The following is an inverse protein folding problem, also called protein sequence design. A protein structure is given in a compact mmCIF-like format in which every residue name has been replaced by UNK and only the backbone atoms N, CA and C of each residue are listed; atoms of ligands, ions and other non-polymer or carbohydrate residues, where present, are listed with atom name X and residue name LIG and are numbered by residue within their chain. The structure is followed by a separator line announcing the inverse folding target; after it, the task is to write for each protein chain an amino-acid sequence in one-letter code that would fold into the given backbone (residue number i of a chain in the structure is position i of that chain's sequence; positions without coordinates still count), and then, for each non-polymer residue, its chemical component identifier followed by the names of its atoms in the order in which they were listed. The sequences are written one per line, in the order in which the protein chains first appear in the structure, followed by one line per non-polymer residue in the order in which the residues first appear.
data_IF_503528367663
#
_entry.id   IF_503528367663
#
_cell.length_a   1.000
_cell.length_b   1.000
_cell.length_c   1.000
_cell.angle_alpha   90.00
_cell.angle_beta   90.00
_cell.angle_gamma   90.00
#
_symmetry.space_group_name_H-M   'P 1'
#
loop_
_entity.id
_entity.type
_entity.pdbx_description
1 polymer ?
#
# COMPACT_ATOMS: atom_id res chain seq x y z
N UNK A 1 -16.96 -34.44 14.37
CA UNK A 1 -18.00 -33.51 13.77
C UNK A 1 -18.68 -32.29 14.17
N UNK A 2 -18.32 -31.76 14.63
CA UNK A 2 -19.11 -30.43 14.55
C UNK A 2 -18.01 -29.22 14.62
N UNK A 3 -18.35 -27.68 13.86
CA UNK A 3 -17.37 -27.16 13.55
C UNK A 3 -18.03 -26.12 15.07
N UNK A 4 -16.60 -25.77 16.05
CA UNK A 4 -16.57 -24.49 17.34
C UNK A 4 -17.16 -23.28 16.53
N UNK A 5 -17.75 -22.76 17.20
CA UNK A 5 -18.78 -21.42 17.51
C UNK A 5 -17.48 -20.58 18.10
N UNK A 6 -16.47 -19.82 17.44
CA UNK A 6 -15.81 -18.88 17.95
C UNK A 6 -16.38 -17.26 17.44
N UNK A 7 -17.94 -16.53 18.38
CA UNK A 7 -18.25 -15.73 18.38
C UNK A 7 -18.66 -15.25 19.62
N UNK A 8 -17.30 -15.22 20.43
CA UNK A 8 -18.35 -14.22 21.94
C UNK A 8 -16.69 -13.20 22.31
N UNK A 9 -16.34 -12.44 21.69
CA UNK A 9 -16.03 -10.66 22.43
C UNK A 9 -16.75 -10.26 22.92
N UNK A 10 -16.55 -10.95 24.36
CA UNK A 10 -17.44 -10.58 25.95
C UNK A 10 -18.11 -9.57 25.74
N UNK A 11 -19.38 -9.05 26.11
CA UNK A 11 -20.72 -8.33 25.91
C UNK A 11 -20.28 -7.02 27.05
N UNK A 12 -18.53 -7.19 27.77
CA UNK A 12 -18.31 -5.91 28.66
C UNK A 12 -17.73 -4.97 27.92
N UNK A 13 -17.04 -5.59 26.66
CA UNK A 13 -16.45 -4.67 25.72
C UNK A 13 -17.18 -3.82 24.81
N UNK A 14 -17.94 -4.38 24.63
CA UNK A 14 -19.09 -3.42 23.22
C UNK A 14 -19.57 -2.69 24.36
N UNK A 15 -20.13 -2.51 25.68
CA UNK A 15 -20.59 -1.37 26.05
C UNK A 15 -19.64 0.01 26.31
N UNK A 16 -18.35 -0.59 26.14
CA UNK A 16 -17.50 0.39 26.30
C UNK A 16 -16.63 1.19 25.00
N UNK A 17 -17.12 0.39 23.83
CA UNK A 17 -17.05 0.80 22.47
C UNK A 17 -18.14 1.97 22.12
N UNK A 18 -17.50 2.57 21.18
CA UNK A 18 -18.48 3.83 20.93
C UNK A 18 -19.08 3.73 19.89
N UNK A 19 -20.28 3.48 19.57
CA UNK A 19 -21.12 3.10 18.88
C UNK A 19 -20.84 2.97 17.44
N UNK A 20 -20.15 3.82 16.66
CA UNK A 20 -20.16 3.95 15.42
C UNK A 20 -18.54 2.69 15.54
N UNK A 21 -17.75 2.39 16.26
CA UNK A 21 -17.42 1.29 16.04
C UNK A 21 -17.80 -0.54 16.66
N UNK A 22 -19.29 -0.09 17.16
CA UNK A 22 -19.19 -1.63 17.34
C UNK A 22 -19.56 -2.19 15.93
N UNK A 23 -19.70 -3.65 15.65
CA UNK A 23 -20.05 -4.67 14.75
C UNK A 23 -21.54 -4.30 14.29
N UNK A 24 -21.93 -4.42 13.08
CA UNK A 24 -23.33 -4.37 12.85
C UNK A 24 -23.57 -6.10 12.67
N UNK A 25 -25.02 -6.24 13.70
CA UNK A 25 -25.76 -7.33 13.92
C UNK A 25 -25.95 -8.23 12.30
N UNK A 26 -25.58 -9.80 12.82
CA UNK A 26 -25.95 -10.39 11.54
C UNK A 26 -27.05 -10.30 10.74
N UNK A 27 -28.24 -10.53 11.83
CA UNK A 27 -29.70 -10.01 11.20
C UNK A 27 -29.87 -9.07 10.40
N UNK A 28 -29.39 -7.99 10.14
CA UNK A 28 -29.40 -6.80 9.57
C UNK A 28 -28.86 -6.34 8.18
N UNK A 29 -28.00 -7.71 8.09
CA UNK A 29 -26.97 -7.90 6.82
C UNK A 29 -27.39 -9.08 5.85
N UNK A 30 -28.29 -10.30 6.85
CA UNK A 30 -28.25 -11.57 5.87
C UNK A 30 -30.03 -11.45 5.06
N UNK A 31 -30.56 -10.10 5.15
CA UNK A 31 -31.91 -9.55 4.03
C UNK A 31 -31.20 -9.80 2.52
N UNK A 32 -32.43 -10.34 1.89
CA UNK A 32 -31.99 -10.36 0.87
C UNK A 32 -31.61 -9.77 -0.23
N UNK A 33 -32.30 -8.40 0.29
CA UNK A 33 -31.96 -7.01 -0.72
C UNK A 33 -30.50 -6.70 -0.32
N UNK A 34 -30.13 -6.71 0.86
CA UNK A 34 -28.88 -6.65 1.59
C UNK A 34 -27.59 -7.16 0.42
N UNK A 35 -27.57 -8.33 0.46
CA UNK A 35 -27.07 -9.57 -0.39
C UNK A 35 -27.02 -8.91 -1.46
N UNK A 36 -28.33 -8.76 -2.12
CA UNK A 36 -28.48 -7.68 -3.81
C UNK A 36 -27.30 -7.33 -3.77
N UNK A 37 -27.93 -5.77 -2.84
CA UNK A 37 -26.83 -4.60 -3.45
C UNK A 37 -25.14 -4.63 -3.26
N UNK A 38 -25.01 -5.95 -2.50
CA UNK A 38 -23.56 -6.09 -2.22
C UNK A 38 -23.14 -6.19 -3.29
N UNK A 39 -23.82 -7.72 -4.21
CA UNK A 39 -23.50 -8.07 -5.29
C UNK A 39 -23.41 -7.44 -6.48
N UNK A 40 -24.53 -6.63 -6.45
CA UNK A 40 -24.49 -5.39 -7.35
C UNK A 40 -23.18 -4.54 -7.42
N UNK A 41 -23.08 -4.27 -5.77
CA UNK A 41 -21.74 -3.22 -5.97
C UNK A 41 -20.68 -3.98 -6.19
N UNK A 42 -20.49 -4.43 -5.58
CA UNK A 42 -19.23 -5.88 -6.36
C UNK A 42 -19.01 -5.62 -8.06
N UNK A 43 -19.88 -6.04 -8.15
CA UNK A 43 -20.14 -6.03 -10.10
C UNK A 43 -19.76 -4.89 -10.38
N UNK A 44 -20.36 -4.12 -9.80
CA UNK A 44 -20.22 -2.54 -10.50
C UNK A 44 -18.65 -1.85 -10.59
N UNK A 45 -17.79 -2.21 -9.31
CA UNK A 45 -16.76 -1.99 -8.97
C UNK A 45 -15.49 -2.62 -9.89
N UNK A 46 -15.95 -4.11 -9.93
CA UNK A 46 -15.47 -5.05 -10.99
C UNK A 46 -15.83 -4.21 -13.09
N UNK A 47 -16.40 -4.00 -13.12
CA UNK A 47 -16.55 -2.94 -14.09
C UNK A 47 -16.18 -2.09 -14.05
N UNK A 48 -15.58 -1.11 -13.41
CA UNK A 48 -15.44 -0.20 -13.46
C UNK A 48 -13.69 0.23 -13.09
N UNK A 49 -13.58 -0.85 -12.51
CA UNK A 49 -12.34 -1.39 -12.64
C UNK A 49 -11.61 -2.04 -14.07
N UNK A 50 -12.05 -2.85 -14.50
CA UNK A 50 -11.66 -3.35 -15.62
C UNK A 50 -12.11 -2.18 -16.96
N UNK A 51 -12.67 -0.78 -16.44
CA UNK A 51 -13.16 0.16 -17.76
C UNK A 51 -12.21 1.33 -17.26
N UNK A 52 -10.83 0.44 -16.63
CA UNK A 52 -10.33 1.99 -15.94
C UNK A 52 -9.33 2.48 -17.10
N UNK A 53 -9.11 3.57 -17.27
CA UNK A 53 -8.30 4.34 -18.40
C UNK A 53 -6.64 4.42 -17.83
N UNK A 54 -5.97 3.51 -16.52
CA UNK A 54 -5.19 4.04 -16.00
C UNK A 54 -4.26 5.01 -15.69
N UNK A 55 -4.72 6.28 -16.18
CA UNK A 55 -4.68 7.32 -15.83
C UNK A 55 -5.86 8.24 -14.03
N UNK A 56 -4.81 8.80 -13.44
CA UNK A 56 -5.49 9.23 -12.44
C UNK A 56 -6.20 9.93 -12.57
N UNK A 57 -8.00 9.87 -12.49
CA UNK A 57 -8.71 10.84 -13.20
C UNK A 57 -10.17 11.22 -11.65
N UNK A 58 -10.85 11.92 -11.91
CA UNK A 58 -11.53 12.17 -11.13
C UNK A 58 -12.97 11.33 -11.91
N UNK A 59 -13.74 10.74 -11.16
CA UNK A 59 -14.67 10.19 -12.00
C UNK A 59 -16.36 10.06 -10.61
N UNK A 60 -16.95 10.01 -11.22
CA UNK A 60 -18.48 10.04 -10.29
C UNK A 60 -19.24 8.98 -11.20
N UNK A 61 -19.28 7.96 -10.42
CA UNK A 61 -20.60 6.92 -10.96
C UNK A 61 -21.53 6.55 -9.99
N UNK A 62 -23.08 7.09 -10.62
CA UNK A 62 -24.34 6.48 -10.41
C UNK A 62 -25.21 5.45 -11.03
N UNK A 63 -25.75 4.25 -9.60
CA UNK A 63 -26.24 3.21 -10.99
C UNK A 63 -27.37 3.40 -9.39
N UNK A 64 -28.73 3.48 -9.91
CA UNK A 64 -29.98 3.77 -9.46
C UNK A 64 -30.74 2.33 -9.48
N UNK A 65 -30.82 1.15 -9.11
CA UNK A 65 -31.98 0.14 -9.25
C UNK A 65 -33.16 0.52 -8.39
N UNK A 66 -34.19 -0.01 -8.66
CA UNK A 66 -35.67 0.14 -7.39
C UNK A 66 -35.25 0.27 -6.38
N UNK A 67 -34.59 -0.67 -5.78
CA UNK A 67 -34.90 -0.82 -4.31
C UNK A 67 -33.52 -0.19 -4.18
N UNK A 68 -32.11 -0.36 -4.51
CA UNK A 68 -30.98 0.73 -4.19
C UNK A 68 -30.50 1.32 -4.80
N UNK A 69 -29.68 2.76 -4.54
CA UNK A 69 -29.26 3.39 -5.49
C UNK A 69 -27.26 3.45 -4.68
N UNK A 70 -26.78 3.09 -5.72
CA UNK A 70 -25.27 3.00 -5.83
C UNK A 70 -24.67 4.58 -6.27
N UNK A 71 -23.88 5.00 -5.22
CA UNK A 71 -22.93 6.54 -5.83
C UNK A 71 -21.41 6.23 -5.34
N UNK A 72 -20.11 6.03 -6.53
CA UNK A 72 -18.97 5.77 -5.81
C UNK A 72 -18.47 7.17 -6.72
N UNK A 73 -17.99 7.66 -5.85
CA UNK A 73 -16.81 9.31 -6.17
C UNK A 73 -15.80 8.57 -5.62
N UNK A 74 -15.22 9.10 -7.02
CA UNK A 74 -13.43 8.79 -7.49
C UNK A 74 -12.48 10.24 -7.31
N UNK A 75 -12.22 10.70 -6.53
CA UNK A 75 -11.26 11.76 -6.14
C UNK A 75 -10.07 11.42 -6.23
N UNK A 76 -8.95 12.34 -6.36
CA UNK A 76 -7.50 12.21 -6.13
C UNK A 76 -7.00 11.97 -4.96
N UNK A 77 -7.77 12.19 -3.84
CA UNK A 77 -7.32 11.98 -2.36
C UNK A 77 -8.12 10.91 -1.95
N UNK A 78 -9.41 10.20 -2.33
CA UNK A 78 -10.00 9.54 -1.73
C UNK A 78 -11.16 8.69 -2.91
N UNK A 79 -11.49 7.28 -2.16
CA UNK A 79 -12.63 7.36 -3.33
C UNK A 79 -13.62 6.83 -2.43
N UNK A 80 -14.64 7.42 -2.73
CA UNK A 80 -15.86 7.40 -1.49
C UNK A 80 -17.37 6.32 -2.21
N UNK A 81 -17.76 5.76 -1.65
CA UNK A 81 -18.83 4.94 -2.35
C UNK A 81 -20.01 5.08 -1.09
N UNK A 82 -21.12 5.34 -1.96
CA UNK A 82 -22.42 5.74 -0.77
C UNK A 82 -23.78 4.46 -0.84
N UNK A 83 -24.09 4.05 -0.05
CA UNK A 83 -24.90 3.16 -0.85
C UNK A 83 -26.43 3.10 -0.03
N UNK A 84 -27.32 3.63 -0.39
CA UNK A 84 -28.54 3.47 0.00
C UNK A 84 -29.29 3.00 -0.41
N UNK A 85 -30.53 2.56 0.70
CA UNK A 85 -31.91 2.25 0.18
C UNK A 85 -32.69 3.05 -0.60
N UNK A 86 -33.63 2.82 -1.62
CA UNK A 86 -34.86 3.76 -1.82
C UNK A 86 -35.90 3.96 -1.35
N UNK A 87 -36.44 4.68 -1.43
CA UNK A 87 -37.97 4.84 -0.87
C UNK A 87 -39.07 3.62 -1.41
N UNK A 88 -38.37 2.58 -2.14
CA UNK A 88 -39.62 1.58 -2.69
C UNK A 88 -38.36 0.56 -2.34
N UNK A 89 -37.80 0.25 -1.36
CA UNK A 89 -36.91 -0.91 -1.16
C UNK A 89 -37.80 -1.57 -0.46
N UNK A 90 -37.77 -3.05 -0.67
CA UNK A 90 -38.83 -4.01 0.24
C UNK A 90 -37.91 -4.63 1.25
N UNK A 91 -36.53 -3.74 1.62
CA UNK A 91 -36.17 -4.57 2.95
C UNK A 91 -36.88 -3.73 4.25
N UNK A 92 -37.07 -4.67 5.42
CA UNK A 92 -37.59 -4.12 6.62
C UNK A 92 -36.88 -3.17 7.03
N UNK A 93 -35.64 -2.81 6.84
CA UNK A 93 -34.71 -1.80 7.56
C UNK A 93 -33.95 -1.25 6.88
N UNK A 94 -34.18 0.34 6.42
CA UNK A 94 -33.56 0.90 5.30
C UNK A 94 -32.24 1.11 5.94
N UNK A 95 -31.40 1.35 4.92
CA UNK A 95 -29.77 1.18 5.46
C UNK A 95 -29.54 2.21 4.53
N UNK A 96 -28.00 2.62 5.58
CA UNK A 96 -27.43 3.66 4.13
C UNK A 96 -26.29 3.57 4.40
N UNK A 97 -25.22 3.02 3.64
CA UNK A 97 -23.49 2.56 3.79
C UNK A 97 -22.93 3.85 3.51
N UNK A 98 -21.64 4.10 3.58
CA UNK A 98 -21.06 4.87 3.51
C UNK A 98 -19.46 4.43 3.51
N UNK A 99 -18.59 4.05 2.95
CA UNK A 99 -16.97 3.71 2.75
C UNK A 99 -16.72 5.12 1.96
N UNK A 100 -15.44 5.47 2.99
CA UNK A 100 -14.57 6.04 2.49
C UNK A 100 -13.01 5.48 2.50
N UNK A 101 -12.08 5.48 1.79
CA UNK A 101 -10.82 4.84 1.22
C UNK A 101 -10.47 5.90 0.95
N UNK A 102 -8.73 6.56 1.57
CA UNK A 102 -7.77 7.25 1.10
C UNK A 102 -7.40 6.37 -0.13
N UNK A 103 -6.81 7.50 -1.57
CA UNK A 103 -6.26 6.72 -2.13
C UNK A 103 -4.57 6.22 -1.61
N UNK A 104 -4.11 4.89 -2.31
CA UNK A 104 -2.95 4.49 -1.64
C UNK A 104 -1.82 5.13 -2.21
N UNK A 105 -1.43 5.90 -2.82
CA UNK A 105 -0.84 6.96 -2.89
C UNK A 105 -0.20 8.42 -1.50
N UNK A 106 -1.94 8.65 -1.14
CA UNK A 106 -2.24 9.53 -0.53
C UNK A 106 -1.21 9.24 0.79
N UNK A 107 -2.13 7.80 1.59
CA UNK A 107 -2.26 7.48 2.35
C UNK A 107 -2.43 5.69 2.14
N UNK A 108 -1.29 4.51 2.50
CA UNK A 108 -1.82 3.77 2.95
C UNK A 108 -1.96 2.83 4.06
N UNK A 109 -2.42 1.27 4.64
CA UNK A 109 -2.01 0.79 5.95
C UNK A 109 -1.72 -0.67 5.11
N UNK A 110 -0.59 -1.52 5.00
CA UNK A 110 -0.42 -2.95 4.75
C UNK A 110 -0.63 -2.71 2.95
N UNK A 111 -0.39 -1.96 2.22
CA UNK A 111 -0.24 -1.67 1.27
C UNK A 111 -1.63 -1.20 0.32
N UNK A 112 -2.60 -1.26 1.32
CA UNK A 112 -4.26 -0.80 0.58
C UNK A 112 -4.38 0.87 1.11
N UNK A 113 -5.04 1.26 0.52
CA UNK A 113 -5.47 3.19 0.61
C UNK A 113 -5.80 2.41 1.90
N UNK A 114 -5.71 3.93 2.79
CA UNK A 114 -6.26 3.66 4.40
C UNK A 114 -7.55 3.74 4.53
N UNK A 115 -8.84 3.04 5.22
CA UNK A 115 -10.32 3.17 4.90
C UNK A 115 -10.12 4.15 6.43
N UNK A 116 -10.85 5.39 5.68
CA UNK A 116 -11.16 6.41 6.43
C UNK A 116 -12.62 6.58 7.23
N UNK A 117 -13.70 5.57 6.55
CA UNK A 117 -15.04 5.63 7.34
C UNK A 117 -15.42 4.24 6.58
N UNK A 118 -15.84 3.84 7.56
CA UNK A 118 -16.92 2.08 6.78
C UNK A 118 -17.64 2.27 7.83
N UNK A 119 -19.11 2.65 7.59
CA UNK A 119 -19.94 2.64 8.51
C UNK A 119 -21.45 2.65 7.36
N UNK A 120 -22.39 2.02 8.48
CA UNK A 120 -23.58 1.66 8.02
C UNK A 120 -24.65 2.53 8.86
N UNK A 121 -25.52 2.72 8.78
CA UNK A 121 -26.49 3.57 9.22
C UNK A 121 -27.64 3.25 9.34
N UNK A 122 -28.64 3.08 9.96
CA UNK A 122 -29.95 1.86 10.03
C UNK A 122 -30.71 2.39 10.95
N UNK A 123 -32.59 2.45 10.53
CA UNK A 123 -33.13 2.87 11.71
C UNK A 123 -33.56 1.96 11.97
N UNK A 124 -33.88 1.30 13.52
CA UNK A 124 -34.59 0.34 14.05
C UNK A 124 -35.11 0.66 15.58
N UNK A 125 -36.16 -0.25 15.86
CA UNK A 125 -37.04 0.65 17.18
C UNK A 125 -36.85 1.47 17.60
N UNK A 126 -37.21 2.74 16.10
CA UNK A 126 -37.14 4.40 16.07
C UNK A 126 -36.10 4.94 16.81
N UNK A 127 -34.96 3.93 16.75
CA UNK A 127 -33.38 4.50 17.06
C UNK A 127 -32.62 4.37 15.88
N UNK A 128 -31.99 5.80 15.59
CA UNK A 128 -30.77 5.51 14.76
C UNK A 128 -29.23 4.79 15.02
N UNK A 129 -28.71 3.99 14.52
CA UNK A 129 -27.95 3.05 14.67
C UNK A 129 -26.64 3.29 13.63
N UNK A 130 -25.85 3.85 14.13
CA UNK A 130 -24.26 3.64 13.59
C UNK A 130 -23.80 2.42 13.90
N UNK A 131 -23.08 2.01 12.93
CA UNK A 131 -22.11 0.85 13.33
C UNK A 131 -20.77 0.65 11.84
N UNK A 132 -20.30 -0.40 12.73
CA UNK A 132 -18.46 -0.56 11.97
C UNK A 132 -19.24 -1.34 10.67
N UNK A 133 -18.09 -1.52 9.67
CA UNK A 133 -18.27 -2.59 9.17
C UNK A 133 -17.10 -3.05 8.55
N UNK A 134 -16.14 -2.61 9.15
CA UNK A 134 -15.01 -3.14 9.09
C UNK A 134 -14.54 -4.76 9.24
N UNK A 135 -15.12 -4.93 10.29
CA UNK A 135 -14.83 -6.55 10.68
C UNK A 135 -16.21 -7.77 9.62
N UNK A 136 -17.00 -6.92 9.07
CA UNK A 136 -18.35 -7.91 8.68
C UNK A 136 -17.84 -8.71 7.22
N UNK A 137 -17.78 -10.15 7.39
CA UNK A 137 -17.32 -10.91 6.34
C UNK A 137 -18.00 -10.33 4.95
N UNK A 138 -19.49 -10.26 4.67
CA UNK A 138 -20.27 -9.75 3.71
C UNK A 138 -19.34 -8.59 2.70
N UNK A 139 -18.75 -7.76 3.65
CA UNK A 139 -18.34 -6.55 2.73
C UNK A 139 -16.88 -6.61 2.25
N UNK A 140 -16.04 -7.78 2.60
CA UNK A 140 -14.55 -7.94 2.00
C UNK A 140 -14.64 -7.80 0.59
N UNK A 141 -15.52 -8.29 -0.13
CA UNK A 141 -15.58 -8.32 -0.77
C UNK A 141 -15.39 -6.61 -2.26
N UNK A 142 -16.35 -6.37 -1.43
CA UNK A 142 -16.51 -5.13 -1.62
C UNK A 142 -15.17 -3.89 -0.89
N UNK A 143 -14.62 -4.25 -0.29
CA UNK A 143 -13.09 -3.60 -0.06
C UNK A 143 -12.22 -4.01 -0.53
N UNK A 144 -12.21 -5.21 -1.17
CA UNK A 144 -11.29 -5.73 -2.26
C UNK A 144 -11.81 -4.68 -3.65
N UNK A 145 -12.93 -4.70 -3.72
CA UNK A 145 -13.20 -4.39 -5.24
C UNK A 145 -12.43 -2.45 -4.99
N UNK A 146 -12.93 -2.07 -4.09
CA UNK A 146 -12.05 -0.66 -3.88
C UNK A 146 -10.91 -0.54 -4.06
N UNK A 147 -10.38 -1.84 -3.41
CA UNK A 147 -8.34 -2.03 -4.11
C UNK A 147 -8.34 -1.57 -5.19
N UNK A 148 -8.74 -2.71 -5.60
CA UNK A 148 -8.71 -3.22 -7.19
C UNK A 148 -9.18 -1.54 -8.24
N UNK A 149 -10.02 -1.43 -8.12
CA UNK A 149 -10.09 0.11 -8.62
C UNK A 149 -9.10 1.15 -8.33
N UNK A 150 -8.80 0.98 -7.67
CA UNK A 150 -7.69 2.50 -6.87
C UNK A 150 -6.40 1.85 -7.58
N UNK A 151 -6.19 0.60 -7.88
CA UNK A 151 -4.50 0.07 -8.56
C UNK A 151 -5.37 0.53 -9.75
N UNK A 152 -6.32 -0.24 -10.39
CA UNK A 152 -6.50 -0.06 -11.94
C UNK A 152 -6.50 1.73 -12.27
N UNK A 153 -7.09 2.73 -11.45
CA UNK A 153 -6.74 3.98 -11.94
C UNK A 153 -5.44 4.59 -11.81
N UNK A 154 -4.71 4.12 -10.77
CA UNK A 154 -3.11 4.29 -10.82
C UNK A 154 -2.41 3.78 -12.08
N UNK A 155 -3.15 2.69 -12.62
CA UNK A 155 -2.10 2.49 -13.88
C UNK A 155 -1.44 1.14 -13.78
N UNK A 156 -1.72 0.51 -12.01
CA UNK A 156 -1.25 -1.01 -12.31
C UNK A 156 -2.38 -2.04 -12.40
N UNK A 157 -2.26 -2.23 -13.83
CA UNK A 157 -2.79 -4.19 -14.22
C UNK A 157 -2.82 -4.39 -13.27
N UNK A 158 -3.27 -5.32 -12.39
CA UNK A 158 -3.33 -6.64 -11.91
C UNK A 158 -3.43 -7.27 -12.68
N UNK A 159 -2.26 -8.55 -12.77
CA UNK A 159 -2.55 -9.93 -13.52
C UNK A 159 -3.37 -10.44 -12.41
N UNK A 160 -4.82 -11.19 -13.22
CA UNK A 160 -5.90 -11.81 -12.40
C UNK A 160 -5.29 -12.92 -11.61
N UNK A 161 -4.82 -12.68 -10.19
CA UNK A 161 -5.28 -13.61 -9.16
C UNK A 161 -4.60 -13.18 -7.69
N UNK A 162 -5.56 -12.30 -7.09
CA UNK A 162 -5.46 -12.18 -5.65
C UNK A 162 -6.21 -12.67 -5.09
N UNK A 163 -6.40 -14.25 -5.12
CA UNK A 163 -7.20 -14.94 -4.30
C UNK A 163 -7.33 -14.35 -2.81
N UNK A 164 -9.09 -14.60 -2.34
CA UNK A 164 -9.34 -14.03 -0.95
C UNK A 164 -8.32 -15.05 0.22
N UNK A 165 -8.19 -15.88 -0.16
CA UNK A 165 -7.12 -16.87 0.71
C UNK A 165 -5.59 -16.07 1.27
N UNK A 166 -5.58 -15.21 0.68
CA UNK A 166 -4.32 -14.43 1.07
C UNK A 166 -4.28 -13.62 1.69
N UNK A 167 -5.35 -13.36 2.31
CA UNK A 167 -5.50 -12.20 3.22
C UNK A 167 -5.84 -12.51 4.71
N UNK A 168 -5.57 -14.25 4.93
CA UNK A 168 -5.86 -14.49 6.44
C UNK A 168 -4.37 -15.46 6.93
N UNK A 169 -3.36 -14.21 7.32
CA UNK A 169 -2.44 -14.99 8.21
C UNK A 169 -1.09 -15.37 8.03
N UNK A 170 -0.96 -15.87 6.74
CA UNK A 170 0.33 -16.54 6.49
C UNK A 170 0.96 -15.67 5.40
N UNK A 171 0.94 -14.44 5.18
CA UNK A 171 1.12 -12.88 4.25
C UNK A 171 2.33 -12.12 4.92
N UNK A 172 2.01 -11.82 6.80
CA UNK A 172 3.05 -10.93 7.28
C UNK A 172 4.44 -11.79 7.08
N UNK A 173 4.82 -12.80 7.02
CA UNK A 173 6.01 -13.42 7.36
C UNK A 173 6.64 -13.37 5.78
N UNK A 174 5.80 -13.87 4.85
CA UNK A 174 6.39 -14.00 3.45
C UNK A 174 6.61 -12.74 2.49
N UNK A 175 5.62 -11.67 3.14
CA UNK A 175 5.36 -10.05 2.26
C UNK A 175 6.91 -9.58 2.91
N UNK A 176 7.02 -9.79 4.74
CA UNK A 176 8.20 -9.16 5.18
C UNK A 176 9.37 -9.47 4.47
N UNK A 177 9.54 -10.93 4.34
CA UNK A 177 10.86 -10.86 3.33
C UNK A 177 11.01 -10.57 1.92
N UNK A 178 10.02 -10.53 1.16
CA UNK A 178 9.78 -10.41 -0.21
C UNK A 178 9.75 -8.89 -0.12
N UNK A 179 9.15 -8.06 1.27
CA UNK A 179 9.39 -6.40 0.81
C UNK A 179 10.45 -5.86 1.00
N UNK A 180 11.71 -6.66 1.41
CA UNK A 180 12.54 -6.03 2.27
C UNK A 180 13.90 -6.27 1.02
N UNK A 181 13.76 -6.97 0.38
CA UNK A 181 14.04 -7.70 -0.96
C UNK A 181 14.42 -6.00 -1.83
N UNK A 182 16.06 -5.94 -1.87
CA UNK A 182 16.22 -4.92 -2.53
C UNK A 182 15.55 -4.42 -3.55
N UNK A 183 15.89 -5.43 -4.67
CA UNK A 183 15.66 -5.49 -5.95
C UNK A 183 14.08 -4.89 -6.10
N UNK A 184 13.19 -5.35 -5.32
CA UNK A 184 11.74 -4.86 -5.17
C UNK A 184 11.49 -3.62 -4.59
N UNK A 185 12.33 -3.12 -3.74
CA UNK A 185 12.75 -1.55 -3.51
C UNK A 185 12.83 -1.08 -4.30
N UNK A 186 14.16 -1.49 -4.92
CA UNK A 186 14.46 -0.56 -5.79
C UNK A 186 13.64 -0.35 -7.35
N UNK A 187 13.31 -1.17 -7.69
CA UNK A 187 11.74 -1.29 -8.69
C UNK A 187 10.72 -0.22 -8.55
N UNK A 188 10.23 -0.52 -7.08
CA UNK A 188 9.23 0.33 -6.43
C UNK A 188 9.56 2.21 -6.56
N UNK A 189 11.18 2.31 -5.96
CA UNK A 189 11.32 3.68 -6.16
C UNK A 189 11.74 4.30 -7.58
N UNK A 190 12.06 3.58 -8.55
CA UNK A 190 11.80 3.51 -10.04
C UNK A 190 10.43 3.77 -10.32
N UNK A 191 9.82 3.07 -9.86
CA UNK A 191 7.77 3.21 -10.42
C UNK A 191 7.66 4.73 -9.80
N UNK A 192 7.83 4.89 -8.53
CA UNK A 192 7.77 6.15 -7.88
C UNK A 192 8.27 7.25 -8.65
N UNK A 193 9.50 6.91 -9.09
CA UNK A 193 10.10 8.99 -9.81
C UNK A 193 9.71 8.41 -11.41
N UNK A 194 9.51 7.16 -11.96
CA UNK A 194 8.64 7.32 -13.46
C UNK A 194 7.34 8.12 -12.98
N UNK A 195 6.23 7.60 -12.08
CA UNK A 195 5.20 8.54 -11.65
C UNK A 195 5.45 9.94 -11.73
N UNK A 196 6.27 10.39 -11.02
CA UNK A 196 7.07 11.87 -11.20
C UNK A 196 6.97 12.83 -12.25
N UNK A 197 7.38 12.16 -12.61
CA UNK A 197 7.51 12.87 -14.55
C UNK A 197 6.70 13.12 -14.86
N UNK A 198 5.72 12.47 -14.76
CA UNK A 198 4.05 12.71 -15.41
C UNK A 198 3.50 14.39 -14.71
N UNK A 199 4.24 14.40 -13.15
CA UNK A 199 3.35 15.63 -12.79
C UNK A 199 4.40 16.86 -12.30
N UNK A 200 4.96 17.21 -13.78
CA UNK A 200 5.69 18.40 -13.46
C UNK A 200 6.83 19.26 -12.46
N UNK A 201 7.46 18.23 -12.58
CA UNK A 201 8.80 18.15 -11.45
C UNK A 201 10.09 19.49 -11.92
N UNK A 202 10.75 20.26 -11.32
CA UNK A 202 11.54 21.05 -11.67
C UNK A 202 12.56 19.54 -11.31
N UNK A 203 13.14 20.06 -13.60
CA UNK A 203 14.34 19.39 -13.84
C UNK A 203 15.75 19.01 -12.96
N UNK A 204 15.81 20.39 -12.24
CA UNK A 204 17.06 19.86 -10.99
C UNK A 204 16.75 18.98 -9.80
N UNK A 205 15.54 18.37 -9.33
CA UNK A 205 15.11 17.58 -8.44
C UNK A 205 15.24 16.30 -9.46
N UNK A 206 14.34 16.34 -10.11
CA UNK A 206 14.42 14.58 -11.27
C UNK A 206 15.80 14.32 -11.58
N UNK A 207 16.99 15.18 -11.79
CA UNK A 207 18.18 14.79 -11.97
C UNK A 207 18.56 13.91 -11.08
N UNK A 208 18.49 14.67 -9.40
CA UNK A 208 18.80 13.90 -8.31
C UNK A 208 18.26 12.90 -8.35
N UNK A 209 17.02 12.51 -8.27
CA UNK A 209 16.22 11.20 -8.08
C UNK A 209 16.41 10.20 -8.89
N UNK A 210 17.07 10.44 -10.26
CA UNK A 210 17.99 9.98 -11.46
C UNK A 210 19.06 9.52 -10.90
N UNK A 211 19.97 9.99 -9.96
CA UNK A 211 21.26 9.84 -9.35
C UNK A 211 20.95 9.28 -8.35
N UNK A 212 20.27 8.93 -7.48
CA UNK A 212 19.98 8.61 -6.29
C UNK A 212 19.74 7.07 -6.85
N UNK A 213 18.81 6.69 -7.51
CA UNK A 213 18.37 5.70 -8.15
C UNK A 213 19.57 5.27 -8.89
N UNK A 214 20.32 5.48 -9.97
CA UNK A 214 21.60 5.18 -10.16
C UNK A 214 22.62 4.43 -9.45
N UNK A 215 22.81 4.91 -8.02
CA UNK A 215 23.48 4.50 -7.43
C UNK A 215 22.88 3.23 -6.30
N UNK A 216 21.75 3.24 -6.19
CA UNK A 216 20.88 1.68 -5.90
C UNK A 216 21.25 1.12 -6.41
N UNK A 217 21.25 1.03 -7.86
CA UNK A 217 21.54 0.01 -9.04
C UNK A 217 22.33 -0.40 -8.58
N UNK A 218 23.63 0.53 -8.32
CA UNK A 218 25.16 -0.10 -8.06
C UNK A 218 25.05 -0.86 -6.82
N UNK A 219 24.51 -0.67 -6.01
CA UNK A 219 23.87 -1.51 -4.89
C UNK A 219 23.27 -2.82 -4.52
N UNK A 220 22.49 -3.28 -5.21
CA UNK A 220 21.36 -3.96 -4.98
C UNK A 220 22.46 -5.38 -5.77
N UNK A 221 23.47 -5.67 -6.87
CA UNK A 221 24.03 -6.73 -6.65
C UNK A 221 24.50 -7.55 -5.70
N UNK A 222 25.29 -6.44 -4.84
CA UNK A 222 26.41 -6.93 -3.62
C UNK A 222 25.32 -6.83 -2.48
N UNK A 223 24.46 -6.27 -2.37
CA UNK A 223 23.46 -5.98 -1.56
C UNK A 223 23.71 -6.76 -0.50
N UNK A 224 23.97 -8.44 -0.45
CA UNK A 224 24.18 -8.90 0.93
C UNK A 224 25.49 -8.79 1.76
N UNK A 225 26.41 -8.27 1.08
CA UNK A 225 27.62 -7.99 1.65
C UNK A 225 27.53 -7.08 2.84
N UNK A 226 26.47 -6.53 2.74
CA UNK A 226 26.07 -5.24 3.71
C UNK A 226 25.62 -5.95 4.99
N UNK A 227 26.49 -4.74 5.99
CA UNK A 227 25.76 -4.96 7.68
C UNK A 227 24.51 -4.95 7.63
N UNK A 228 23.65 -5.05 8.85
CA UNK A 228 22.69 -5.20 9.41
C UNK A 228 22.03 -3.54 9.28
N UNK A 229 23.30 -2.81 9.86
CA UNK A 229 22.40 -1.40 10.12
C UNK A 229 22.56 -0.36 8.28
N UNK A 230 23.58 -0.95 7.90
CA UNK A 230 23.50 -0.48 6.35
C UNK A 230 22.72 -1.00 5.26
N UNK A 231 22.01 -1.88 5.90
CA UNK A 231 20.75 -2.77 4.68
C UNK A 231 19.31 -2.16 5.33
N UNK A 232 19.19 -1.93 6.16
CA UNK A 232 18.87 -1.02 7.18
C UNK A 232 18.19 0.31 7.01
N UNK A 233 19.62 1.34 6.29
CA UNK A 233 19.13 2.79 6.18
C UNK A 233 19.39 2.50 4.25
N UNK A 234 19.71 2.12 3.59
CA UNK A 234 19.29 1.79 2.32
C UNK A 234 17.87 1.48 2.37
N UNK A 235 17.22 0.45 2.72
CA UNK A 235 15.72 0.09 2.56
C UNK A 235 14.89 1.04 3.72
N UNK A 236 15.04 1.91 4.52
CA UNK A 236 14.30 2.60 5.02
C UNK A 236 14.54 4.07 3.58
N UNK A 237 15.53 4.27 3.31
CA UNK A 237 15.50 5.90 2.64
C UNK A 237 14.92 5.31 1.18
N UNK A 238 14.64 4.24 1.03
CA UNK A 238 14.00 3.60 -0.58
C UNK A 238 12.15 3.94 0.18
N UNK A 239 11.84 3.09 0.90
CA UNK A 239 10.59 3.21 1.37
C UNK A 239 9.85 3.92 1.77
N UNK A 240 10.78 4.92 2.69
CA UNK A 240 10.28 5.76 3.93
C UNK A 240 10.42 7.34 3.25
N UNK A 241 12.19 7.52 3.40
CA UNK A 241 12.60 8.88 3.64
C UNK A 241 12.02 9.61 2.10
N UNK A 242 12.64 9.12 1.14
CA UNK A 242 12.58 9.59 -0.24
C UNK A 242 10.88 9.28 -1.02
N UNK A 243 9.87 8.52 -0.59
CA UNK A 243 8.37 8.89 -0.55
C UNK A 243 8.37 10.20 0.01
N UNK A 244 8.10 9.92 1.38
CA UNK A 244 7.62 10.89 2.27
C UNK A 244 8.17 12.60 1.94
N UNK A 245 9.46 12.52 1.92
CA UNK A 245 10.36 13.82 1.00
C UNK A 245 9.47 14.47 0.11
N UNK A 246 9.42 13.70 -0.75
CA UNK A 246 8.70 14.14 -1.92
C UNK A 246 7.23 14.23 -2.06
N UNK A 247 6.67 13.09 -1.30
CA UNK A 247 4.98 13.13 -1.23
C UNK A 247 4.52 14.79 -0.16
N UNK A 248 5.51 14.77 0.92
CA UNK A 248 5.50 16.46 1.55
C UNK A 248 5.79 17.47 0.49
N UNK A 249 6.38 17.31 -0.27
CA UNK A 249 6.96 18.59 -1.25
C UNK A 249 5.54 18.92 -2.21
N UNK A 250 4.97 17.74 -3.06
CA UNK A 250 3.91 17.59 -3.74
C UNK A 250 2.87 18.22 -2.93
N UNK A 251 2.48 18.02 -1.65
CA UNK A 251 1.50 18.69 -0.86
C UNK A 251 1.10 20.23 -0.31
N UNK A 252 2.79 20.63 -0.65
CA UNK A 252 2.79 22.50 -0.35
C UNK A 252 1.98 22.57 -1.95
N UNK A 253 1.59 24.12 -1.49
CA UNK A 253 1.22 25.35 -2.42
C UNK A 253 2.21 25.30 -3.48
N UNK A 254 2.43 25.79 -4.53
CA UNK A 254 3.38 26.40 -5.45
C UNK A 254 4.36 27.22 -4.99
N UNK A 255 3.44 28.45 -4.39
CA UNK A 255 4.29 29.18 -3.94
C UNK A 255 5.39 28.52 -3.02
N UNK A 256 4.63 27.94 -1.70
CA UNK A 256 5.79 27.13 -0.38
C UNK A 256 6.72 26.00 -1.48
N UNK A 257 5.91 25.38 -2.79
CA UNK A 257 7.16 24.83 -3.33
C UNK A 257 8.18 25.46 -3.85
N UNK A 258 8.42 26.29 -4.21
CA UNK A 258 9.01 27.48 -4.72
C UNK A 258 10.07 27.96 -3.68
N UNK A 259 9.75 28.07 -2.43
CA UNK A 259 10.38 28.61 -1.28
C UNK A 259 10.87 27.30 -0.60
N UNK A 260 10.28 26.11 -0.50
CA UNK A 260 11.01 25.23 -0.34
C UNK A 260 12.19 23.61 -1.30
N UNK A 261 12.11 24.73 -2.26
CA UNK A 261 12.63 23.88 -3.34
C UNK A 261 14.39 23.34 -3.42
N UNK A 262 15.15 24.40 -2.80
CA UNK A 262 16.36 24.40 -2.08
C UNK A 262 16.43 23.38 -1.28
N UNK A 263 15.77 23.43 -0.05
CA UNK A 263 15.75 22.34 0.77
C UNK A 263 15.50 21.08 0.53
N UNK A 264 14.34 20.98 -0.21
CA UNK A 264 14.81 19.62 -0.89
C UNK A 264 15.36 18.88 -1.79
N UNK A 265 16.19 20.47 -2.50
CA UNK A 265 17.21 19.68 -2.91
C UNK A 265 18.64 19.29 -2.30
N UNK A 266 18.94 20.43 -1.05
CA UNK A 266 19.81 19.60 0.10
C UNK A 266 19.41 18.55 0.57
N UNK A 267 18.76 18.11 0.58
CA UNK A 267 17.95 16.61 1.85
C UNK A 267 18.06 15.54 0.58
N UNK A 268 17.53 15.67 -0.76
CA UNK A 268 18.16 14.30 -1.73
C UNK A 268 19.52 14.13 -1.96
N UNK A 269 20.28 15.41 -1.97
CA UNK A 269 21.48 15.70 -2.28
C UNK A 269 22.52 14.80 -0.93
N UNK A 270 22.02 15.20 0.30
CA UNK A 270 22.28 14.06 1.50
C UNK A 270 22.12 13.06 1.20
N UNK A 271 21.17 12.51 1.04
CA UNK A 271 20.82 11.09 0.55
C UNK A 271 21.49 10.15 -0.55
N UNK A 272 21.76 10.95 -1.71
CA UNK A 272 22.97 10.40 -2.75
C UNK A 272 24.04 10.51 -2.07
N UNK A 273 24.89 11.61 -1.29
CA UNK A 273 26.19 11.29 -0.31
C UNK A 273 25.98 9.96 0.37
N UNK A 274 25.03 9.77 0.65
CA UNK A 274 24.82 8.63 2.04
C UNK A 274 25.27 7.57 1.51
N UNK A 275 24.11 7.22 0.36
CA UNK A 275 25.10 6.16 -0.43
C UNK A 275 25.77 5.85 -1.66
N UNK A 276 26.21 6.81 -1.63
CA UNK A 276 27.88 6.98 -2.31
C UNK A 276 28.92 6.54 -1.44
N UNK A 277 28.82 7.32 -0.21
CA UNK A 277 29.34 6.65 1.27
C UNK A 277 29.28 4.97 1.43
N UNK A 278 28.36 4.51 1.57
CA UNK A 278 27.74 3.30 1.39
C UNK A 278 28.21 2.51 0.38
N UNK A 279 28.46 2.71 -0.99
CA UNK A 279 29.30 2.44 -1.72
C UNK A 279 30.39 1.99 -1.52
N UNK A 280 31.29 3.10 -1.56
CA UNK A 280 32.65 3.04 -0.88
C UNK A 280 33.23 2.22 0.28
N UNK A 281 32.33 2.22 1.31
CA UNK A 281 32.39 0.57 2.03
C UNK A 281 32.11 -0.69 1.96
N UNK A 282 31.43 -0.87 0.84
CA UNK A 282 31.09 -1.75 0.34
C UNK A 282 32.52 -2.20 -0.81
N UNK A 283 33.23 -1.15 -1.39
CA UNK A 283 33.91 -1.01 -2.28
C UNK A 283 35.55 -1.88 -1.30
N UNK A 284 35.36 -1.71 -0.17
CA UNK A 284 36.32 -1.73 0.83
C UNK A 284 36.32 -2.87 1.39
N UNK A 285 35.09 -3.54 1.56
CA UNK A 285 35.05 -4.88 2.52
C UNK A 285 35.17 -5.61 1.28
N UNK A 286 34.84 -5.69 -0.10
CA UNK A 286 35.62 -6.53 -1.07
C UNK A 286 36.66 -6.55 -1.10
N UNK A 287 37.47 -5.70 -1.13
CA UNK A 287 38.79 -5.81 -0.92
C UNK A 287 39.64 -6.36 -0.20
N UNK A 288 38.90 -6.43 0.84
CA UNK A 288 39.46 -6.74 2.69
C UNK A 288 39.35 -8.01 2.63
N UNK A 289 37.87 -8.79 1.73
CA UNK A 289 37.72 -9.89 1.55
C UNK A 289 38.53 -10.95 0.65
N UNK A 290 38.83 -10.21 -0.39
CA UNK A 290 39.63 -10.46 -1.92
C UNK A 290 41.04 -10.86 -1.34
N UNK A 291 41.60 -9.87 -0.78
CA UNK A 291 43.03 -9.86 0.14
C UNK A 291 43.45 -11.05 1.25
N UNK A 292 42.12 -11.48 2.04
CA UNK A 292 42.10 -12.51 3.14
C UNK A 292 41.63 -13.73 2.49
N UNK A 293 41.17 -13.75 1.22
CA UNK A 293 41.30 -14.75 0.04
C UNK A 293 42.99 -15.13 -0.30
N UNK A 294 43.21 -14.60 -0.74
CA UNK A 294 44.83 -14.18 -1.22
C UNK A 294 45.45 -14.71 -0.22
N UNK A 295 45.48 -14.51 0.81
CA UNK A 295 46.76 -14.93 1.88
C UNK A 295 46.29 -15.99 2.26
N UNK A 296 44.97 -16.88 2.42
CA UNK A 296 44.35 -18.44 2.58
C UNK A 296 44.98 -18.83 1.35
N UNK A 297 45.23 -19.10 0.21
CA UNK A 297 45.54 -19.24 -0.75
C UNK A 297 47.47 -19.29 -0.95
N UNK A 298 47.48 -18.19 -0.02
CA UNK A 298 49.38 -18.25 -0.06
C UNK A 298 49.60 -19.17 0.59
N UNK A 299 48.59 -19.41 1.70
CA UNK A 299 49.04 -20.38 3.20
C UNK A 299 48.67 -21.71 2.66
N UNK A 300 48.20 -21.70 1.85
CA UNK A 300 47.89 -23.29 0.86
C UNK A 300 48.55 -23.92 0.11
N UNK A 301 49.16 -22.78 -0.63
CA UNK A 301 49.93 -23.42 -1.75
C UNK A 301 51.52 -23.00 -1.69
N UNK A 302 51.57 -21.83 -1.11
CA UNK A 302 53.22 -21.18 -0.73
C UNK A 302 53.73 -22.02 0.20
N UNK A 303 53.66 -22.70 1.08
CA UNK A 303 54.31 -23.61 1.79
C UNK A 303 54.61 -24.91 0.66
N UNK A 304 53.97 -25.12 -0.29
CA UNK A 304 54.27 -26.64 -1.32
C UNK A 304 55.49 -26.43 -2.22
N UNK A 305 55.75 -25.18 -2.69
CA UNK A 305 56.78 -24.55 -3.42
C UNK A 305 58.90 -25.12 -2.83
N UNK A 306 58.59 -24.66 -1.77
CA UNK A 306 59.84 -24.82 -1.05
C UNK A 306 60.68 -26.30 -0.68
N UNK A 307 59.79 -27.23 -0.50
CA UNK A 307 60.64 -28.54 -0.53
C UNK A 307 60.68 -29.58 -1.96
N UNK A 308 60.56 -28.47 -3.16
CA UNK A 308 61.08 -29.62 -4.21
C UNK A 308 62.53 -29.18 -4.74
N UNK A 309 63.43 -28.44 -4.18
CA UNK A 309 64.84 -28.27 -4.42
C UNK A 309 65.57 -28.28 -3.41
N UNK A 310 65.75 -29.85 -2.49
CA UNK A 310 67.02 -30.48 -2.44
C UNK A 310 66.83 -31.78 -2.96
#
# INVERSE_FOLDING_TARGET
MTPLKFFSTSRLVEFFTPAHKRPVDDHIIQDDTTINFINDTERLLKRMADNATGKNERKNVRRRQKDWDIRIKITYNQIRLVIADTKQSSSPVHKRLRIVCFRKYVKASDGVGKIKEATIHYLKDGRMHVRSLLNVPAFQGIFHGIHRLDLAYVGTKLTDDVSLDRLNGQEKQLKREQANDIKVLAQEARRYVQAMDTLSIDPLLDNRLKRILAHVEKLEDDFQLFGFEQKHTVRRLLRDDLPNLMGAYFALSKKNQLEQRDNVFVSLSQMELTLIHLQDELERTKIERMEHVMRLQELRYGGQSDQRSE
#
